data_IF_517320470989
#
_entry.id   IF_517320470989
#
_cell.length_a   1.000
_cell.length_b   1.000
_cell.length_c   1.000
_cell.angle_alpha   90.00
_cell.angle_beta   90.00
_cell.angle_gamma   90.00
#
_symmetry.space_group_name_H-M   'P 1'
#
loop_
_entity.id
_entity.type
_entity.pdbx_description
1 polymer ?
#
# COMPACT_ATOMS: atom_id res chain seq x y z
N UNK A 1 -34.64 24.94 2.38
CA UNK A 1 -33.74 23.46 3.38
C UNK A 1 -32.30 23.67 3.24
N UNK A 2 -31.62 24.50 3.51
CA UNK A 2 -30.46 25.00 4.06
C UNK A 2 -29.30 23.32 4.51
N UNK A 3 -28.52 23.52 3.51
CA UNK A 3 -27.38 22.49 3.87
C UNK A 3 -26.67 22.77 5.06
N UNK A 4 -26.61 22.32 6.48
CA UNK A 4 -25.40 22.59 7.56
C UNK A 4 -24.41 21.93 6.77
N UNK A 5 -23.60 23.09 6.83
CA UNK A 5 -22.35 22.53 6.32
C UNK A 5 -21.90 21.44 7.56
N UNK A 6 -21.54 20.57 7.29
CA UNK A 6 -21.40 19.41 8.20
C UNK A 6 -19.93 19.28 8.60
N UNK A 7 -19.34 20.35 10.06
CA UNK A 7 -18.61 20.47 10.91
C UNK A 7 -17.50 19.06 10.60
N UNK A 8 -16.47 19.13 9.93
CA UNK A 8 -15.44 17.63 10.61
C UNK A 8 -15.27 17.81 11.81
N UNK A 9 -15.22 16.47 12.11
CA UNK A 9 -15.30 15.91 13.17
C UNK A 9 -13.75 16.38 13.91
N UNK A 10 -13.47 17.34 15.06
CA UNK A 10 -11.91 17.67 15.76
C UNK A 10 -11.23 15.94 15.62
N UNK A 11 -11.70 15.03 16.21
CA UNK A 11 -11.09 13.88 16.53
C UNK A 11 -10.55 13.45 14.44
N UNK A 12 -11.61 13.49 14.08
CA UNK A 12 -11.02 13.16 12.36
C UNK A 12 -9.75 14.14 12.53
N UNK A 13 -9.57 15.46 12.28
CA UNK A 13 -8.57 16.46 11.75
C UNK A 13 -7.73 16.07 12.93
N UNK A 14 -7.51 15.40 14.28
CA UNK A 14 -6.26 14.96 15.03
C UNK A 14 -5.58 13.98 14.55
N UNK A 15 -6.55 12.80 14.17
CA UNK A 15 -5.95 11.82 13.73
C UNK A 15 -5.07 11.75 12.12
N UNK A 16 -5.79 13.12 11.19
CA UNK A 16 -5.08 13.40 10.12
C UNK A 16 -4.11 14.40 10.28
N UNK A 17 -3.73 14.85 11.34
CA UNK A 17 -2.95 15.68 11.97
C UNK A 17 -1.93 14.84 12.34
N UNK A 18 -1.91 13.89 12.65
CA UNK A 18 -0.99 12.66 13.29
C UNK A 18 -0.65 12.08 13.19
N UNK A 19 -1.38 11.58 11.88
CA UNK A 19 -1.06 10.61 10.48
C UNK A 19 0.28 11.84 9.51
N UNK A 20 -0.26 12.81 9.26
CA UNK A 20 0.85 13.40 8.54
C UNK A 20 2.01 13.67 9.16
N UNK A 21 2.37 14.11 10.44
CA UNK A 21 3.43 14.21 11.44
C UNK A 21 4.25 13.02 11.64
N UNK A 22 3.63 11.79 11.29
CA UNK A 22 4.12 10.47 11.47
C UNK A 22 4.71 9.98 10.29
N UNK A 23 3.95 10.16 9.47
CA UNK A 23 4.29 10.01 8.16
C UNK A 23 5.81 9.74 7.42
N UNK A 24 6.41 11.47 7.21
CA UNK A 24 7.42 11.20 6.60
C UNK A 24 8.78 10.41 7.76
N UNK A 25 8.36 9.97 9.32
CA UNK A 25 9.25 9.47 10.36
C UNK A 25 9.00 8.37 10.02
N UNK A 26 8.29 7.58 10.03
CA UNK A 26 7.71 6.37 9.29
C UNK A 26 7.63 5.87 7.97
N UNK A 27 7.63 6.72 6.76
CA UNK A 27 7.55 6.02 5.70
C UNK A 27 8.79 5.64 4.87
N UNK A 28 8.62 4.43 4.69
CA UNK A 28 10.44 3.82 4.13
C UNK A 28 9.72 3.33 2.86
N UNK A 29 9.37 3.24 1.34
CA UNK A 29 9.17 2.82 -0.12
C UNK A 29 10.12 1.82 -0.36
N UNK A 30 9.84 0.63 0.07
CA UNK A 30 10.71 -0.13 0.13
C UNK A 30 10.19 -1.63 -0.02
N UNK A 31 10.40 -2.10 -1.24
CA UNK A 31 9.59 -3.99 -1.64
C UNK A 31 11.40 -5.09 -0.79
N UNK A 32 10.42 -5.61 0.00
CA UNK A 32 11.67 -6.50 1.24
C UNK A 32 10.72 -7.83 1.81
N UNK A 33 11.25 -8.73 1.83
CA UNK A 33 10.45 -9.84 2.42
C UNK A 33 9.82 -11.10 1.61
N UNK A 34 9.83 -12.06 1.80
CA UNK A 34 9.24 -12.63 1.18
C UNK A 34 7.41 -12.80 0.18
N UNK A 35 6.89 -11.94 1.52
CA UNK A 35 5.39 -12.09 1.73
C UNK A 35 5.05 -10.44 0.50
N UNK A 36 5.72 -9.63 0.99
CA UNK A 36 6.01 -8.71 0.35
C UNK A 36 5.94 -9.19 -1.26
N UNK A 37 7.21 -9.13 -1.93
CA UNK A 37 7.35 -9.86 -3.40
C UNK A 37 6.55 -10.91 -3.76
N UNK A 38 5.80 -11.51 -3.00
CA UNK A 38 4.45 -12.37 -3.01
C UNK A 38 3.46 -11.55 -3.57
N UNK A 39 2.93 -10.26 -2.84
CA UNK A 39 1.97 -9.44 -3.04
C UNK A 39 1.95 -8.47 -4.24
N UNK A 40 2.99 -7.73 -4.33
CA UNK A 40 3.75 -7.01 -5.13
C UNK A 40 3.97 -7.67 -6.86
N UNK A 41 4.87 -9.31 -6.64
CA UNK A 41 4.64 -9.68 -7.99
C UNK A 41 3.63 -10.02 -8.58
N UNK A 42 2.39 -10.40 -8.25
CA UNK A 42 1.51 -10.30 -8.94
C UNK A 42 0.90 -8.98 -9.53
N UNK A 43 1.03 -8.11 -8.88
CA UNK A 43 0.85 -6.35 -9.98
C UNK A 43 1.75 -6.49 -10.75
N UNK A 44 2.79 -6.91 -10.69
CA UNK A 44 4.06 -6.62 -11.72
C UNK A 44 4.12 -7.46 -12.55
N UNK A 45 3.76 -8.88 -12.34
CA UNK A 45 3.81 -9.74 -13.53
C UNK A 45 2.64 -9.45 -14.70
N UNK A 46 1.35 -9.31 -13.86
CA UNK A 46 0.24 -9.18 -14.68
C UNK A 46 0.18 -8.06 -15.18
N UNK A 47 0.99 -6.61 -15.03
CA UNK A 47 0.87 -5.40 -15.62
C UNK A 47 2.36 -5.34 -16.67
N UNK A 48 2.78 -5.72 -16.15
CA UNK A 48 4.23 -5.77 -17.11
C UNK A 48 4.73 -6.39 -17.70
N UNK A 49 4.77 -8.03 -16.92
CA UNK A 49 5.02 -8.89 -18.18
C UNK A 49 3.92 -9.46 -19.03
N UNK A 50 2.72 -9.66 -18.52
CA UNK A 50 1.60 -9.67 -19.16
C UNK A 50 1.16 -11.33 -19.17
N UNK A 51 1.79 -11.71 -17.49
CA UNK A 51 1.70 -13.05 -17.15
C UNK A 51 1.16 -13.43 -15.89
N UNK A 52 1.19 -13.97 -14.97
CA UNK A 52 0.98 -15.14 -13.66
C UNK A 52 1.98 -15.61 -13.35
N UNK A 53 3.30 -15.61 -13.59
CA UNK A 53 4.54 -16.12 -13.47
C UNK A 53 5.60 -15.40 -12.38
N UNK A 54 5.70 -15.46 -11.10
CA UNK A 54 5.93 -14.36 -9.77
C UNK A 54 7.54 -15.01 -10.01
N UNK A 55 8.15 -16.09 -10.17
CA UNK A 55 9.41 -16.26 -10.00
C UNK A 55 10.51 -15.34 -10.80
N UNK A 56 10.49 -14.49 -11.65
CA UNK A 56 11.47 -13.77 -11.32
C UNK A 56 11.03 -12.85 -10.65
N UNK A 57 10.18 -12.21 -9.91
CA UNK A 57 10.24 -11.02 -8.99
C UNK A 57 11.10 -11.67 -7.74
N UNK A 58 10.69 -12.80 -7.46
CA UNK A 58 11.41 -13.46 -6.25
C UNK A 58 13.13 -13.85 -6.55
N UNK A 59 13.30 -14.16 -7.83
CA UNK A 59 14.89 -13.75 -8.67
C UNK A 59 15.17 -12.17 -8.53
N UNK A 60 14.69 -11.44 -8.68
CA UNK A 60 15.18 -9.87 -8.99
C UNK A 60 15.47 -9.58 -7.74
N UNK A 61 14.47 -9.95 -6.16
CA UNK A 61 15.07 -9.37 -4.85
C UNK A 61 16.01 -10.34 -4.36
N UNK A 62 16.39 -11.13 -4.95
CA UNK A 62 17.34 -12.42 -4.57
C UNK A 62 16.88 -13.48 -3.47
N UNK A 63 15.61 -13.90 -4.06
CA UNK A 63 14.85 -14.81 -3.23
C UNK A 63 14.89 -16.06 -3.69
N UNK A 64 15.15 -16.05 -4.94
CA UNK A 64 15.04 -17.30 -6.27
C UNK A 64 15.05 -18.26 -5.52
N UNK A 65 15.23 -18.65 -4.53
CA UNK A 65 15.31 -19.65 -3.60
C UNK A 65 14.22 -20.68 -2.90
N UNK A 66 13.41 -19.39 -2.96
CA UNK A 66 12.05 -19.82 -2.29
C UNK A 66 10.64 -19.91 -3.80
N UNK A 67 11.49 -20.11 -4.83
CA UNK A 67 10.64 -20.40 -5.69
C UNK A 67 10.14 -22.35 -5.82
N UNK A 68 9.02 -22.39 -5.26
CA UNK A 68 8.09 -23.56 -5.52
C UNK A 68 7.19 -23.56 -7.23
N UNK A 69 6.78 -24.50 -7.51
CA UNK A 69 6.34 -24.33 -8.62
C UNK A 69 5.23 -25.76 -8.75
N UNK A 70 3.76 -25.15 -8.78
CA UNK A 70 2.73 -26.13 -9.13
C UNK A 70 3.03 -27.04 -10.42
N UNK A 71 1.85 -27.87 -10.64
CA UNK A 71 1.41 -28.98 -11.78
C UNK A 71 1.36 -28.03 -13.04
N UNK A 72 1.26 -26.60 -12.84
CA UNK A 72 0.66 -25.94 -14.20
C UNK A 72 2.02 -25.37 -14.29
N UNK A 73 3.07 -25.41 -13.80
CA UNK A 73 4.64 -25.04 -14.36
C UNK A 73 4.83 -23.40 -13.40
N UNK A 74 3.28 -22.55 -13.14
CA UNK A 74 3.32 -21.61 -12.28
C UNK A 74 3.91 -21.63 -10.93
N UNK A 75 4.83 -20.56 -10.60
CA UNK A 75 5.18 -20.47 -9.42
C UNK A 75 4.02 -20.21 -8.22
N UNK A 76 4.54 -21.34 -7.05
CA UNK A 76 3.07 -21.31 -5.75
C UNK A 76 3.96 -20.05 -5.12
N UNK A 77 2.64 -19.03 -5.46
CA UNK A 77 2.90 -17.54 -4.83
C UNK A 77 1.84 -18.14 -3.59
N UNK A 78 2.46 -17.59 -1.95
CA UNK A 78 1.12 -17.73 -0.94
C UNK A 78 0.69 -16.12 -0.99
N UNK A 79 1.53 -15.26 -2.01
CA UNK A 79 0.77 -13.76 -1.54
C UNK A 79 -0.91 -13.24 -2.37
N UNK A 80 -1.57 -13.11 -1.03
CA UNK A 80 -3.18 -12.74 -1.30
C UNK A 80 -3.01 -11.71 -2.34
N UNK A 81 -3.45 -12.00 -3.44
CA UNK A 81 -4.10 -11.42 -4.45
C UNK A 81 -4.88 -9.96 -4.18
N UNK A 82 -5.30 -9.12 -2.92
CA UNK A 82 -5.82 -8.22 -2.70
C UNK A 82 -5.10 -7.15 -2.38
N UNK A 83 -3.81 -7.44 -2.45
CA UNK A 83 -2.87 -6.22 -2.08
C UNK A 83 -2.69 -5.78 -3.21
N UNK A 84 -2.51 -6.67 -4.73
CA UNK A 84 -1.89 -6.38 -5.44
C UNK A 84 -3.76 -5.88 -6.63
N UNK A 85 -4.83 -6.10 -6.41
CA UNK A 85 -6.00 -5.13 -6.62
C UNK A 85 -5.82 -3.82 -6.13
N UNK A 86 -5.75 -3.44 -4.67
CA UNK A 86 -5.96 -2.63 -4.34
C UNK A 86 -5.15 -1.40 -4.93
N UNK A 87 -3.31 -2.03 -5.01
CA UNK A 87 -2.46 -1.15 -5.26
C UNK A 87 -2.32 -0.79 -6.86
N UNK A 88 -3.55 -1.73 -7.90
CA UNK A 88 -3.29 -1.52 -9.33
C UNK A 88 -3.99 -0.31 -9.85
N UNK A 89 -4.67 0.71 -9.58
CA UNK A 89 -5.31 2.26 -9.55
C UNK A 89 -4.04 2.78 -9.43
N UNK A 90 -3.08 3.13 -8.55
CA UNK A 90 -2.20 3.77 -8.37
C UNK A 90 -0.57 3.29 -9.17
N UNK A 91 -0.38 2.12 -9.53
CA UNK A 91 0.54 1.64 -10.17
C UNK A 91 0.20 1.66 -11.51
N UNK A 92 -0.79 1.46 -12.00
CA UNK A 92 -1.66 2.21 -13.68
C UNK A 92 -1.20 2.92 -13.86
N UNK A 93 -1.76 4.23 -12.82
CA UNK A 93 -1.54 5.71 -12.87
C UNK A 93 -0.02 5.87 -12.96
N UNK A 94 1.15 5.38 -12.66
CA UNK A 94 2.36 5.56 -12.27
C UNK A 94 2.90 5.18 -13.67
N UNK A 95 2.49 3.95 -14.14
CA UNK A 95 2.95 3.15 -15.29
C UNK A 95 2.68 4.05 -16.73
N UNK A 96 1.21 4.60 -16.61
CA UNK A 96 0.81 5.54 -17.77
C UNK A 96 1.98 6.32 -17.77
N UNK A 97 1.89 7.26 -16.36
CA UNK A 97 2.98 8.90 -16.41
C UNK A 97 4.31 8.53 -16.46
N UNK A 98 4.95 7.11 -16.21
CA UNK A 98 6.48 7.06 -16.64
C UNK A 98 6.70 6.67 -18.09
N UNK A 99 5.50 5.83 -18.93
CA UNK A 99 5.46 5.97 -20.27
C UNK A 99 5.18 7.46 -20.93
N UNK A 100 4.41 7.63 -20.73
CA UNK A 100 4.47 9.29 -20.84
C UNK A 100 5.68 10.25 -20.73
N UNK A 101 6.03 10.07 -20.00
CA UNK A 101 7.52 10.80 -19.29
C UNK A 101 8.59 9.87 -20.29
N UNK A 102 8.96 9.07 -20.11
CA UNK A 102 9.72 8.01 -21.61
C UNK A 102 9.56 9.23 -23.07
N UNK A 103 8.05 9.38 -23.27
CA UNK A 103 7.45 9.92 -24.91
C UNK A 103 8.56 11.13 -24.84
N UNK A 104 8.37 11.72 -23.28
CA UNK A 104 8.95 13.38 -23.31
C UNK A 104 10.74 13.56 -23.12
N UNK A 105 10.89 12.33 -23.48
CA UNK A 105 12.47 12.38 -23.75
C UNK A 105 12.96 12.28 -22.19
N UNK A 106 11.95 11.76 -21.12
CA UNK A 106 12.63 11.71 -19.55
C UNK A 106 13.70 10.94 -19.08
N UNK A 107 14.28 10.48 -18.70
CA UNK A 107 15.13 9.03 -18.13
C UNK A 107 14.83 8.22 -17.12
N UNK A 108 13.37 7.70 -17.55
CA UNK A 108 12.41 6.81 -16.32
C UNK A 108 12.81 5.42 -17.02
N UNK A 109 12.45 4.62 -16.43
CA UNK A 109 12.16 3.04 -16.54
C UNK A 109 10.67 2.44 -16.38
N UNK A 110 10.06 2.06 -17.19
CA UNK A 110 9.30 1.53 -17.19
C UNK A 110 9.01 0.13 -16.74
N UNK A 111 9.78 -0.48 -15.92
CA UNK A 111 10.23 -1.68 -15.46
C UNK A 111 9.67 -2.68 -14.28
N UNK A 112 8.16 -1.48 -13.82
CA UNK A 112 7.75 -1.98 -12.52
C UNK A 112 8.29 -2.19 -11.21
N UNK A 113 9.55 -2.04 -11.15
CA UNK A 113 10.73 -2.41 -9.83
C UNK A 113 11.29 -0.44 -9.73
N UNK A 114 11.32 0.17 -10.48
CA UNK A 114 11.68 1.73 -10.19
C UNK A 114 11.17 2.42 -8.98
N UNK A 115 11.91 3.14 -8.63
CA UNK A 115 11.42 3.65 -7.08
C UNK A 115 9.91 4.55 -7.36
N UNK A 116 9.23 4.60 -8.39
CA UNK A 116 7.93 5.33 -8.83
C UNK A 116 6.98 4.04 -8.68
N UNK A 117 6.91 2.88 -9.13
CA UNK A 117 5.91 1.99 -8.34
C UNK A 117 5.81 1.63 -7.19
N UNK A 118 7.23 1.66 -6.61
CA UNK A 118 7.45 0.76 -5.37
C UNK A 118 6.52 2.41 -4.05
N UNK A 119 6.97 3.72 -4.84
CA UNK A 119 6.11 4.89 -3.80
C UNK A 119 5.00 4.77 -4.07
N UNK A 120 4.35 4.60 -5.45
CA UNK A 120 2.78 4.15 -5.71
C UNK A 120 2.13 3.34 -4.80
N UNK A 121 2.89 2.05 -4.62
CA UNK A 121 2.03 1.29 -3.61
C UNK A 121 2.36 1.18 -2.46
N UNK A 122 3.30 1.81 -1.92
CA UNK A 122 3.60 2.29 -0.71
C UNK A 122 2.47 3.59 0.04
N UNK A 123 2.26 4.37 -1.38
CA UNK A 123 1.62 5.67 -1.00
C UNK A 123 0.34 5.59 -1.12
N UNK A 124 -0.50 4.25 -1.58
CA UNK A 124 -1.21 3.84 -1.92
C UNK A 124 -2.06 2.61 -0.27
N UNK A 125 -0.70 1.98 0.22
CA UNK A 125 -0.72 1.73 1.73
C UNK A 125 -1.07 2.50 2.73
N UNK A 126 -0.37 3.43 2.72
CA UNK A 126 -0.19 4.17 3.25
C UNK A 126 -1.98 4.98 3.53
N UNK A 127 -2.33 5.47 2.37
CA UNK A 127 -3.70 5.80 2.16
C UNK A 127 -5.04 4.89 2.48
N UNK A 128 -4.75 3.91 2.64
CA UNK A 128 -5.67 2.71 2.93
C UNK A 128 -5.58 2.88 4.53
N UNK A 129 -4.14 2.66 5.24
CA UNK A 129 -4.24 2.87 6.24
C UNK A 129 -4.95 4.34 7.07
N UNK A 130 -4.97 5.45 6.56
CA UNK A 130 -5.79 6.47 6.81
C UNK A 130 -7.29 6.16 6.80
N UNK A 131 -7.33 5.41 5.99
CA UNK A 131 -9.14 5.20 5.84
C UNK A 131 -9.45 4.54 6.87
N UNK A 132 -8.71 3.10 6.92
CA UNK A 132 -8.75 1.75 7.91
C UNK A 132 -8.70 3.02 9.31
N UNK A 133 -8.20 3.72 9.85
CA UNK A 133 -8.02 4.48 11.58
C UNK A 133 -9.59 5.36 10.79
N UNK A 134 -9.80 6.06 10.31
CA UNK A 134 -11.03 6.55 9.79
C UNK A 134 -12.06 5.96 10.50
N UNK A 135 -12.63 4.85 9.55
CA UNK A 135 -13.79 3.59 9.52
C UNK A 135 -13.55 3.45 10.95
N UNK A 136 -12.67 3.37 11.22
CA UNK A 136 -12.24 2.45 12.91
C UNK A 136 -12.67 3.97 13.96
N UNK A 137 -12.13 5.10 14.13
CA UNK A 137 -12.79 5.71 15.04
C UNK A 137 -14.51 6.08 14.65
N UNK A 138 -15.15 6.10 13.34
CA UNK A 138 -16.19 6.33 12.80
C UNK A 138 -17.24 5.25 13.93
N UNK A 139 -16.44 3.58 13.81
CA UNK A 139 -17.31 2.20 14.28
C UNK A 139 -17.00 3.40 15.79
N UNK A 140 -15.74 3.43 16.75
CA UNK A 140 -15.54 3.50 17.94
C UNK A 140 -16.48 4.45 18.54
N UNK A 141 -17.05 5.15 17.73
CA UNK A 141 -17.98 6.62 18.62
C UNK A 141 -19.31 5.77 19.32
N UNK A 142 -19.65 4.81 17.99
CA UNK A 142 -20.83 4.37 18.50
C UNK A 142 -20.86 3.57 19.84
N UNK A 143 -19.64 2.77 20.12
CA UNK A 143 -19.31 2.09 21.70
C UNK A 143 -18.84 2.91 22.68
N UNK A 144 -18.19 4.03 22.52
CA UNK A 144 -17.38 4.65 23.99
C UNK A 144 -17.38 6.45 23.44
N UNK A 145 -17.40 7.27 24.62
CA UNK A 145 -16.85 8.63 24.08
C UNK A 145 -16.40 9.22 23.16
N UNK A 146 -16.30 10.41 22.42
CA UNK A 146 -15.28 10.45 21.32
C UNK A 146 -14.36 10.94 21.77
N UNK A 147 -13.75 11.22 22.82
CA UNK A 147 -12.32 11.17 23.32
C UNK A 147 -11.87 10.12 23.31
N UNK A 148 -12.48 8.49 24.17
CA UNK A 148 -11.75 7.58 24.34
C UNK A 148 -11.87 6.82 23.13
N UNK A 149 -12.65 6.61 22.37
CA UNK A 149 -12.70 6.45 20.71
C UNK A 149 -11.30 7.01 20.44
N UNK A 150 -11.09 8.18 20.12
CA UNK A 150 -10.03 8.55 19.57
C UNK A 150 -8.72 8.44 20.52
N UNK A 151 -8.58 7.71 21.40
CA UNK A 151 -7.46 7.37 22.04
C UNK A 151 -7.21 6.05 21.80
N UNK A 152 -8.18 4.85 21.68
CA UNK A 152 -8.47 3.76 21.58
C UNK A 152 -8.36 3.41 19.71
N UNK A 153 -8.06 3.88 19.17
CA UNK A 153 -8.06 4.35 17.83
C UNK A 153 -6.06 4.54 17.68
N UNK A 154 -5.83 5.99 18.54
CA UNK A 154 -4.32 5.84 18.51
C UNK A 154 -3.26 5.10 19.01
N UNK A 155 -4.04 4.64 20.46
CA UNK A 155 -3.41 3.10 21.01
C UNK A 155 -3.25 1.96 20.01
N UNK A 156 -4.59 1.35 19.25
CA UNK A 156 -4.81 0.51 18.45
C UNK A 156 -3.53 0.97 17.39
N UNK A 157 -3.47 1.53 16.74
CA UNK A 157 -2.68 2.23 15.71
C UNK A 157 -1.32 2.27 16.34
N UNK A 158 -0.90 2.44 17.34
CA UNK A 158 1.15 2.91 17.67
C UNK A 158 1.27 1.17 18.11
N UNK A 159 0.35 0.52 18.60
CA UNK A 159 0.52 -0.98 19.30
C UNK A 159 0.09 -2.24 18.31
N UNK A 160 -0.36 -1.63 17.23
CA UNK A 160 -0.33 -2.83 16.10
C UNK A 160 0.56 -3.11 14.91
N UNK A 161 0.82 -3.73 13.71
CA UNK A 161 1.68 -3.86 12.67
C UNK A 161 1.49 -2.73 11.77
N UNK A 162 0.19 -1.92 12.06
CA UNK A 162 -0.26 -0.90 11.21
C UNK A 162 0.62 0.15 11.35
N UNK A 163 1.34 0.17 12.56
CA UNK A 163 2.73 0.91 12.13
C UNK A 163 3.63 0.41 11.09
N UNK A 164 3.85 -0.30 10.42
CA UNK A 164 4.87 -0.89 9.93
C UNK A 164 3.94 -1.40 8.43
N UNK A 165 3.13 -1.65 8.21
CA UNK A 165 2.45 -1.93 7.07
C UNK A 165 1.98 -0.69 6.18
N UNK A 166 1.66 0.25 7.11
CA UNK A 166 1.47 1.67 6.39
C UNK A 166 2.48 2.03 5.71
N UNK A 167 3.48 1.89 5.97
CA UNK A 167 4.88 2.81 6.29
C UNK A 167 5.95 2.10 5.01
N UNK A 168 6.07 0.53 4.99
CA UNK A 168 6.73 0.14 4.31
C UNK A 168 6.09 -1.14 3.25
N UNK A 169 6.33 -1.96 2.44
CA UNK A 169 5.73 -2.84 2.06
C UNK A 169 6.76 -4.00 2.02
N UNK A 170 6.64 -4.87 3.55
CA UNK A 170 7.79 -5.33 3.69
C UNK A 170 6.82 -6.83 4.12
#
# INVERSE_FOLDING_TARGET
>A
MIREGRKIDPGILLILAFFIVLLPILFKPWVHGADTIGYYGWLRSAVIDGDLQTADEFAHYGMAWLNTFAETGLRDSPGAVGSALLWSPWFLLVHAATLAGQALGLPLIADGYSQQYVWAASLASSLYALIGLWLTYLVAQDLVARKLALLAVIVAWLASPLLFTCTAIR
#
